data_IF_463935215373
#
_entry.id   IF_463935215373
#
_cell.length_a   1.000
_cell.length_b   1.000
_cell.length_c   1.000
_cell.angle_alpha   90.00
_cell.angle_beta   90.00
_cell.angle_gamma   90.00
#
_symmetry.space_group_name_H-M   'P 1'
#
loop_
_entity.id
_entity.type
_entity.pdbx_description
1 polymer ?
#
# COMPACT_ATOMS: atom_id res chain seq x y z
N UNK A 1 55.25 21.57 55.46
CA UNK A 1 55.68 19.99 55.13
C UNK A 1 54.92 19.97 54.03
N UNK A 2 55.91 19.33 52.91
CA UNK A 2 55.54 19.62 50.99
C UNK A 2 54.72 17.95 50.98
N UNK A 3 54.41 18.35 49.79
CA UNK A 3 54.14 17.37 48.85
C UNK A 3 52.48 16.78 48.24
N UNK A 4 52.43 17.34 47.34
CA UNK A 4 52.04 16.97 45.57
C UNK A 4 51.07 16.23 45.59
N UNK A 5 49.85 17.25 44.55
CA UNK A 5 49.53 16.11 43.62
C UNK A 5 49.50 17.34 42.07
N UNK A 6 50.08 17.11 41.13
CA UNK A 6 50.11 17.60 39.71
C UNK A 6 49.62 17.13 38.86
N UNK A 7 48.68 17.26 37.51
CA UNK A 7 48.69 16.85 36.73
C UNK A 7 47.28 17.32 36.35
N UNK A 8 47.07 18.11 34.76
CA UNK A 8 47.77 18.52 34.20
C UNK A 8 46.31 19.46 33.11
N UNK A 9 46.97 20.40 32.47
CA UNK A 9 46.58 21.55 31.71
C UNK A 9 45.98 20.67 30.05
N UNK A 10 45.01 21.25 29.69
CA UNK A 10 44.84 21.64 28.10
C UNK A 10 43.42 22.40 28.14
N UNK A 11 43.76 24.00 27.63
CA UNK A 11 42.73 24.37 26.87
C UNK A 11 42.25 23.95 25.35
N UNK A 12 40.98 24.36 25.34
CA UNK A 12 39.90 23.84 23.81
C UNK A 12 39.17 25.45 23.95
N UNK A 13 39.11 26.19 23.55
CA UNK A 13 39.08 26.66 22.06
C UNK A 13 37.81 26.04 21.51
N UNK A 14 37.44 27.23 21.00
CA UNK A 14 36.20 27.22 19.90
C UNK A 14 34.82 27.17 20.32
N UNK A 15 34.46 28.38 20.39
CA UNK A 15 32.89 28.72 19.60
C UNK A 15 32.39 27.51 18.59
N UNK A 16 30.66 26.53 19.30
CA UNK A 16 30.20 26.76 18.18
C UNK A 16 28.68 27.11 18.86
N UNK A 17 28.68 28.65 18.65
CA UNK A 17 27.46 29.01 18.98
C UNK A 17 25.58 27.72 18.08
N UNK A 18 25.30 27.27 19.01
CA UNK A 18 23.96 26.79 18.11
C UNK A 18 23.32 27.44 18.81
N UNK A 19 23.15 28.64 17.59
CA UNK A 19 21.78 29.45 17.36
C UNK A 19 20.54 28.73 17.69
N UNK A 20 19.68 28.88 18.62
CA UNK A 20 18.41 28.40 19.14
C UNK A 20 17.96 28.41 17.76
N UNK A 21 17.36 27.18 16.99
CA UNK A 21 16.49 27.08 15.85
C UNK A 21 15.37 27.09 16.41
N UNK A 22 15.31 29.21 15.91
CA UNK A 22 13.32 29.44 15.79
C UNK A 22 12.91 28.63 15.43
N UNK A 23 12.35 27.87 16.31
CA UNK A 23 10.88 27.22 15.81
C UNK A 23 10.09 28.26 14.92
N UNK A 24 10.08 28.82 13.93
CA UNK A 24 9.26 28.87 12.95
C UNK A 24 8.14 27.90 12.96
N UNK A 25 7.25 28.86 12.93
CA UNK A 25 5.74 28.66 13.03
C UNK A 25 5.86 27.94 11.37
N UNK A 26 5.92 26.52 11.34
CA UNK A 26 5.68 26.23 9.85
C UNK A 26 4.11 26.16 9.89
N UNK A 27 3.00 26.99 8.68
CA UNK A 27 1.70 27.08 8.69
C UNK A 27 1.59 25.33 8.30
N UNK A 28 0.41 25.07 8.96
CA UNK A 28 -0.23 23.66 8.57
C UNK A 28 -0.30 23.79 6.59
N UNK A 29 0.38 22.71 6.37
CA UNK A 29 0.17 22.67 4.74
C UNK A 29 -1.16 22.72 4.19
N UNK A 30 -1.63 23.17 3.06
CA UNK A 30 -3.43 23.01 3.18
C UNK A 30 -3.08 21.09 2.59
N UNK A 31 -4.16 20.68 3.31
CA UNK A 31 -4.52 19.10 2.88
C UNK A 31 -4.43 19.63 1.07
N UNK A 32 -3.99 18.48 0.05
CA UNK A 32 -3.61 18.37 -0.85
C UNK A 32 -5.38 18.15 -1.49
N UNK A 33 -5.79 18.43 -2.63
CA UNK A 33 -7.31 18.19 -3.25
C UNK A 33 -7.61 16.73 -3.16
N UNK A 34 -8.72 16.10 -3.00
CA UNK A 34 -8.83 14.68 -2.98
C UNK A 34 -8.91 14.36 -4.40
N UNK A 35 -8.19 13.46 -5.33
CA UNK A 35 -8.14 13.36 -6.53
C UNK A 35 -9.20 13.10 -6.87
N UNK A 36 -9.83 13.05 -7.80
CA UNK A 36 -11.62 13.09 -8.44
C UNK A 36 -11.38 11.62 -8.90
N UNK A 37 -12.25 10.41 -8.60
CA UNK A 37 -12.23 9.53 -9.14
C UNK A 37 -12.48 8.88 -10.46
N UNK A 38 -11.76 7.89 -10.56
CA UNK A 38 -10.99 7.88 -12.29
C UNK A 38 -12.38 7.68 -13.35
N UNK A 39 -13.40 6.77 -12.81
CA UNK A 39 -14.74 6.93 -13.84
C UNK A 39 -14.87 7.97 -14.43
N UNK A 40 -15.28 9.03 -13.84
CA UNK A 40 -16.39 10.05 -14.29
C UNK A 40 -15.26 10.88 -15.05
N UNK A 41 -14.02 11.70 -14.46
CA UNK A 41 -13.55 12.65 -14.91
C UNK A 41 -12.52 12.24 -16.27
N UNK A 42 -11.79 11.13 -15.96
CA UNK A 42 -11.10 10.01 -17.42
C UNK A 42 -11.30 9.80 -17.95
N UNK A 43 -12.69 9.44 -18.26
CA UNK A 43 -13.21 8.67 -19.56
C UNK A 43 -13.57 7.08 -19.34
N UNK A 44 -12.68 6.92 -18.34
CA UNK A 44 -12.77 5.42 -18.06
C UNK A 44 -14.34 4.47 -18.00
N UNK A 45 -14.92 5.02 -17.54
CA UNK A 45 -16.53 4.59 -18.07
C UNK A 45 -16.55 4.02 -19.72
N UNK A 46 -16.14 5.14 -20.19
CA UNK A 46 -15.95 4.74 -21.85
C UNK A 46 -15.27 3.57 -22.73
N UNK A 47 -14.07 3.23 -21.34
CA UNK A 47 -13.04 2.17 -21.92
C UNK A 47 -13.73 0.57 -21.64
N UNK A 48 -14.67 0.53 -20.58
CA UNK A 48 -15.09 -0.42 -19.99
C UNK A 48 -16.47 -0.94 -20.16
N UNK A 49 -16.74 -2.05 -20.15
CA UNK A 49 -17.94 -2.76 -20.21
C UNK A 49 -19.26 -2.06 -20.02
N UNK A 50 -20.30 -1.98 -20.12
CA UNK A 50 -21.06 -1.44 -19.44
C UNK A 50 -21.71 -1.90 -17.95
N UNK A 51 -21.75 -2.86 -17.95
CA UNK A 51 -21.78 -3.63 -17.04
C UNK A 51 -20.72 -3.66 -15.80
N UNK A 52 -19.22 -3.71 -15.66
CA UNK A 52 -18.53 -3.16 -15.52
C UNK A 52 -18.66 -1.59 -15.04
N UNK A 53 -19.28 -0.92 -15.58
CA UNK A 53 -18.91 0.58 -14.92
C UNK A 53 -20.26 0.96 -14.13
N UNK A 54 -20.83 -0.23 -14.40
CA UNK A 54 -22.28 -0.16 -13.05
C UNK A 54 -21.72 -0.81 -11.74
N UNK A 55 -21.30 -1.72 -11.71
CA UNK A 55 -20.23 -2.62 -10.40
C UNK A 55 -19.33 -1.30 -9.94
N UNK A 56 -19.16 -0.49 -10.54
CA UNK A 56 -17.68 0.21 -10.00
C UNK A 56 -18.45 1.74 -9.64
N UNK A 57 -19.08 2.29 -10.16
CA UNK A 57 -19.99 3.39 -9.71
C UNK A 57 -20.88 2.91 -8.25
N UNK A 58 -21.65 1.74 -8.32
CA UNK A 58 -22.08 1.23 -6.77
C UNK A 58 -20.65 0.97 -5.54
N UNK A 59 -19.66 0.69 -6.01
CA UNK A 59 -18.62 0.13 -4.89
C UNK A 59 -18.05 2.26 -5.18
N UNK A 60 -18.38 2.93 -5.50
CA UNK A 60 -17.35 4.20 -5.45
C UNK A 60 -18.25 5.33 -4.65
N UNK A 61 -19.67 4.93 -4.35
CA UNK A 61 -20.77 5.82 -4.16
C UNK A 61 -20.95 6.05 -2.66
N UNK A 62 -20.23 5.51 -1.97
CA UNK A 62 -19.88 5.22 -0.32
C UNK A 62 -21.60 5.21 -0.20
N UNK A 63 -21.33 3.40 -0.34
CA UNK A 63 -20.83 2.22 1.25
C UNK A 63 -20.51 1.03 0.50
N UNK A 64 -19.68 0.19 0.52
CA UNK A 64 -18.75 -0.46 -0.08
C UNK A 64 -19.81 -1.79 0.72
N UNK A 65 -20.79 -2.47 -0.34
CA UNK A 65 -21.86 -3.18 -0.03
C UNK A 65 -21.14 -4.31 -0.45
N UNK A 66 -20.89 -5.10 1.00
CA UNK A 66 -20.33 -6.67 0.38
C UNK A 66 -20.54 -7.29 -0.36
N UNK A 67 -21.89 -7.01 -1.39
CA UNK A 67 -22.22 -7.39 -2.36
C UNK A 67 -21.74 -6.89 -3.51
N UNK A 68 -21.93 -5.56 -3.89
CA UNK A 68 -20.83 -4.86 -5.06
C UNK A 68 -19.70 -5.54 -4.79
N UNK A 69 -19.07 -5.33 -3.87
CA UNK A 69 -17.58 -5.89 -3.96
C UNK A 69 -17.31 -7.63 -4.63
N UNK A 70 -18.37 -8.16 -3.71
CA UNK A 70 -18.12 -9.68 -4.44
C UNK A 70 -18.70 -9.67 -5.96
N UNK A 71 -19.45 -8.91 -6.32
CA UNK A 71 -19.45 -8.73 -7.88
C UNK A 71 -18.42 -8.54 -8.64
N UNK A 72 -17.92 -7.30 -8.36
CA UNK A 72 -16.53 -7.15 -8.94
C UNK A 72 -15.89 -8.13 -9.12
N UNK A 73 -15.21 -8.78 -7.74
CA UNK A 73 -14.51 -10.08 -7.41
C UNK A 73 -14.91 -11.08 -8.53
N UNK A 74 -16.20 -11.80 -8.47
CA UNK A 74 -16.51 -12.08 -9.23
C UNK A 74 -16.45 -11.77 -11.00
N UNK A 75 -16.97 -10.48 -11.13
CA UNK A 75 -16.38 -10.09 -12.62
C UNK A 75 -14.85 -10.44 -13.29
N UNK A 76 -14.37 -10.13 -12.44
CA UNK A 76 -12.57 -10.05 -12.19
C UNK A 76 -12.12 -11.58 -12.35
N UNK A 77 -12.44 -12.27 -11.77
CA UNK A 77 -12.04 -13.73 -11.73
C UNK A 77 -12.76 -14.17 -12.82
N UNK A 78 -13.65 -14.40 -13.30
CA UNK A 78 -14.58 -14.46 -14.52
C UNK A 78 -13.44 -13.96 -16.03
N UNK A 79 -13.60 -12.93 -15.80
CA UNK A 79 -12.37 -12.31 -17.04
C UNK A 79 -11.42 -12.52 -17.00
N UNK A 80 -10.64 -13.18 -15.75
CA UNK A 80 -9.07 -13.57 -15.71
C UNK A 80 -9.36 -15.10 -16.26
N UNK A 81 -10.13 -15.70 -16.48
CA UNK A 81 -10.28 -17.17 -17.08
C UNK A 81 -10.80 -16.88 -18.14
N UNK A 82 -11.73 -16.01 -18.38
CA UNK A 82 -12.36 -16.29 -19.88
C UNK A 82 -11.36 -15.27 -21.15
N UNK A 83 -10.24 -15.03 -20.32
CA UNK A 83 -8.86 -13.77 -21.28
C UNK A 83 -9.83 -12.44 -21.32
N UNK A 84 -11.16 -11.96 -20.93
CA UNK A 84 -11.03 -10.65 -21.22
C UNK A 84 -10.41 -9.93 -20.16
N UNK A 85 -9.11 -10.20 -20.47
CA UNK A 85 -8.24 -9.65 -19.66
C UNK A 85 -7.71 -8.20 -19.97
N UNK A 86 -8.35 -7.48 -21.14
CA UNK A 86 -8.81 -6.23 -21.33
C UNK A 86 -9.83 -5.31 -20.35
N UNK A 87 -10.88 -5.88 -20.69
CA UNK A 87 -11.79 -5.32 -19.11
C UNK A 87 -11.44 -4.82 -18.06
N UNK A 88 -10.69 -6.10 -17.31
CA UNK A 88 -9.70 -6.14 -16.02
C UNK A 88 -8.63 -5.63 -15.83
N UNK A 89 -7.98 -5.69 -16.72
CA UNK A 89 -6.46 -4.46 -16.96
C UNK A 89 -7.35 -3.22 -17.73
N UNK A 90 -7.83 -2.50 -17.94
CA UNK A 90 -8.74 -1.07 -18.30
C UNK A 90 -9.41 -0.78 -17.05
N UNK A 91 -9.88 -1.70 -16.47
CA UNK A 91 -10.35 -1.32 -14.70
C UNK A 91 -8.95 -0.74 -13.76
N UNK A 92 -7.70 -1.47 -13.80
CA UNK A 92 -6.97 -0.75 -12.77
C UNK A 92 -6.48 0.64 -12.36
N UNK A 93 -6.98 1.44 -13.19
CA UNK A 93 -6.61 2.81 -12.66
C UNK A 93 -7.85 3.04 -11.83
N UNK A 94 -8.92 2.15 -11.53
CA UNK A 94 -10.13 2.70 -10.65
C UNK A 94 -9.47 1.69 -9.34
N UNK A 95 -8.96 0.73 -9.87
CA UNK A 95 -8.04 -0.74 -8.50
C UNK A 95 -7.50 0.55 -7.91
N UNK A 96 -6.63 0.61 -8.37
CA UNK A 96 -5.02 1.55 -8.12
C UNK A 96 -5.27 2.55 -7.14
N UNK A 97 -6.72 3.54 -7.58
CA UNK A 97 -7.38 4.73 -6.64
C UNK A 97 -7.54 4.08 -5.32
N UNK A 98 -8.71 3.11 -5.32
CA UNK A 98 -9.54 2.60 -4.69
C UNK A 98 -9.03 1.70 -3.51
N UNK A 99 -8.00 1.13 -3.83
CA UNK A 99 -7.78 -0.67 -3.10
C UNK A 99 -6.75 -0.08 -1.58
N UNK A 100 -6.10 1.30 -1.58
CA UNK A 100 -5.59 1.47 0.01
C UNK A 100 -6.51 1.64 0.59
N UNK A 101 -7.58 1.88 0.20
CA UNK A 101 -8.61 2.43 1.41
C UNK A 101 -9.61 0.91 1.57
N UNK A 102 -9.92 -0.05 0.48
CA UNK A 102 -10.57 -1.45 0.42
C UNK A 102 -9.35 -1.79 1.64
N UNK A 103 -8.63 -2.11 1.18
CA UNK A 103 -7.58 -3.30 1.53
C UNK A 103 -7.30 -2.88 3.33
N UNK A 104 -7.43 -1.63 3.66
CA UNK A 104 -6.97 -0.96 5.36
C UNK A 104 -8.19 -0.48 5.95
N UNK A 105 -9.90 -1.17 4.80
CA UNK A 105 -10.97 -1.14 6.02
C UNK A 105 -11.55 -1.65 7.01
N UNK A 106 -12.26 -0.96 7.90
CA UNK A 106 -12.21 -1.21 9.24
C UNK A 106 -13.12 -2.99 9.58
N UNK A 107 -13.74 -3.09 8.67
CA UNK A 107 -14.05 -4.38 8.34
C UNK A 107 -13.92 -5.12 7.73
N UNK A 108 -13.69 -6.41 8.24
CA UNK A 108 -12.92 -7.92 8.08
C UNK A 108 -13.06 -8.43 6.81
N UNK A 109 -14.05 -8.55 6.12
CA UNK A 109 -15.13 -9.18 4.92
C UNK A 109 -14.60 -8.36 4.16
N UNK A 110 -14.67 -7.25 4.13
CA UNK A 110 -14.17 -6.31 2.99
C UNK A 110 -12.22 -6.55 2.65
N UNK A 111 -11.99 -6.18 3.88
CA UNK A 111 -10.20 -6.70 3.85
C UNK A 111 -9.71 -7.68 2.76
N UNK A 112 -10.85 -8.99 3.43
CA UNK A 112 -10.82 -10.07 2.90
C UNK A 112 -10.94 -10.30 1.01
N UNK A 113 -11.65 -9.55 0.86
CA UNK A 113 -12.68 -9.53 -0.48
C UNK A 113 -11.56 -8.43 -1.26
N UNK A 114 -11.28 -7.80 -0.70
CA UNK A 114 -9.82 -6.67 -1.02
C UNK A 114 -8.77 -7.71 -1.39
N UNK A 115 -8.37 -8.17 -0.37
CA UNK A 115 -7.14 -9.29 -0.35
C UNK A 115 -7.17 -10.00 -1.86
N UNK A 116 -8.23 -10.51 -1.86
CA UNK A 116 -8.27 -11.90 -3.20
C UNK A 116 -8.90 -10.88 -4.83
N UNK A 117 -9.03 -9.80 -4.40
CA UNK A 117 -9.06 -8.70 -5.64
C UNK A 117 -7.90 -8.40 -5.66
N UNK A 118 -7.60 -8.16 -4.70
CA UNK A 118 -5.60 -7.36 -5.32
C UNK A 118 -4.65 -9.17 -5.97
N UNK A 119 -4.75 -9.83 -5.25
CA UNK A 119 -4.40 -10.87 -5.93
C UNK A 119 -4.47 -11.24 -7.17
N UNK A 120 -5.63 -10.96 -7.87
CA UNK A 120 -5.61 -11.22 -9.15
C UNK A 120 -5.45 -9.87 -10.10
N UNK A 121 -5.33 -9.24 -9.61
CA UNK A 121 -5.03 -7.88 -10.50
C UNK A 121 -3.69 -7.42 -10.38
N UNK A 122 -2.74 -7.72 -9.11
CA UNK A 122 -1.60 -7.94 -9.12
C UNK A 122 -0.28 -7.96 -10.21
N UNK A 123 -1.05 -9.32 -10.62
CA UNK A 123 0.05 -9.70 -12.00
C UNK A 123 -0.37 -8.93 -13.14
N UNK A 124 -1.01 -8.01 -13.16
CA UNK A 124 -1.58 -7.27 -14.54
C UNK A 124 -0.68 -6.19 -14.11
N UNK A 125 -0.52 -5.86 -12.83
CA UNK A 125 -0.06 -4.44 -12.67
C UNK A 125 1.57 -4.59 -12.80
N UNK A 126 2.24 -5.61 -14.00
CA UNK A 126 3.60 -5.77 -13.96
C UNK A 126 4.96 -5.07 -13.39
N UNK A 127 5.52 -5.04 -12.52
CA UNK A 127 6.38 -4.72 -12.43
C UNK A 127 6.03 -2.85 -11.42
N UNK A 128 5.32 -2.08 -12.06
CA UNK A 128 5.14 -1.08 -12.00
C UNK A 128 3.53 -0.31 -10.51
N UNK A 129 3.37 -1.21 -10.11
CA UNK A 129 2.65 -1.12 -8.69
C UNK A 129 3.26 0.09 -8.37
N UNK A 130 2.33 1.18 -8.07
CA UNK A 130 2.41 2.69 -7.37
C UNK A 130 2.99 2.13 -5.66
N UNK A 131 4.33 2.59 -5.11
CA UNK A 131 4.68 2.74 -4.07
C UNK A 131 3.71 2.55 -3.01
N UNK A 132 2.35 3.59 -2.85
CA UNK A 132 1.26 3.60 -2.13
C UNK A 132 0.47 2.18 -1.87
N UNK A 133 0.65 1.65 -3.21
CA UNK A 133 -0.53 0.62 -3.08
C UNK A 133 0.71 -0.51 -2.33
N UNK A 134 2.01 -0.78 -3.01
CA UNK A 134 2.92 -1.55 -2.26
C UNK A 134 2.86 -1.84 -1.15
N UNK A 135 3.14 -0.33 -0.30
CA UNK A 135 2.69 0.19 1.45
C UNK A 135 1.74 -0.30 1.99
N UNK A 136 0.53 -0.25 1.25
CA UNK A 136 -0.88 -0.90 1.89
C UNK A 136 -0.50 -2.00 1.91
N UNK A 137 -0.22 -2.64 0.73
CA UNK A 137 -0.15 -3.92 0.36
C UNK A 137 0.71 -4.73 1.85
N UNK A 138 1.31 -4.27 2.26
CA UNK A 138 2.50 -4.43 3.58
C UNK A 138 1.97 -4.71 4.30
N UNK A 139 1.31 -3.46 4.88
CA UNK A 139 0.98 -2.97 5.93
C UNK A 139 -0.73 -4.06 6.40
N UNK A 140 -1.29 -4.75 5.16
CA UNK A 140 -2.59 -5.97 4.90
C UNK A 140 -2.03 -7.04 5.47
N UNK A 141 -0.21 -7.44 5.43
CA UNK A 141 0.04 -8.44 5.43
C UNK A 141 0.56 -9.05 6.69
N UNK A 142 0.61 -7.49 7.87
CA UNK A 142 0.55 -7.42 9.16
C UNK A 142 -0.54 -7.03 9.66
N UNK A 143 -1.94 -7.52 9.15
CA UNK A 143 -2.86 -7.40 9.78
C UNK A 143 -3.35 -7.38 11.19
N UNK A 144 -4.09 -6.90 11.96
CA UNK A 144 -4.17 -7.31 13.49
C UNK A 144 -5.14 -8.31 13.91
N UNK A 145 -5.72 -8.80 12.51
CA UNK A 145 -6.56 -9.84 12.60
C UNK A 145 -5.50 -11.13 11.73
N UNK A 146 -5.38 -12.02 12.37
CA UNK A 146 -4.33 -12.71 12.13
C UNK A 146 -4.36 -14.35 10.52
N UNK A 147 -5.87 -13.99 10.57
CA UNK A 147 -6.65 -14.79 9.07
C UNK A 147 -6.19 -13.47 8.30
N UNK A 148 -6.37 -12.49 8.38
CA UNK A 148 -6.66 -11.56 7.23
C UNK A 148 -4.94 -11.57 6.78
N UNK A 149 -3.92 -11.57 7.84
CA UNK A 149 -2.57 -11.10 7.99
C UNK A 149 -1.80 -12.49 7.16
N UNK A 150 -2.59 -14.17 7.30
CA UNK A 150 -2.03 -15.15 6.82
C UNK A 150 -2.40 -15.15 5.50
N UNK A 151 -3.67 -15.28 4.85
CA UNK A 151 -4.35 -14.52 3.73
C UNK A 151 -3.32 -13.93 2.50
N UNK A 152 -3.19 -12.87 3.38
CA UNK A 152 -2.68 -11.38 2.39
C UNK A 152 -1.12 -11.72 2.33
N UNK A 153 -0.49 -12.31 3.41
CA UNK A 153 0.82 -12.84 3.46
C UNK A 153 1.09 -13.83 2.35
N UNK A 154 0.39 -14.83 2.18
CA UNK A 154 0.14 -16.74 1.59
C UNK A 154 0.46 -15.78 0.10
N UNK A 155 -0.54 -14.53 -0.35
CA UNK A 155 -0.62 -13.89 -1.91
C UNK A 155 0.52 -13.15 -2.42
N UNK A 156 0.98 -12.79 -1.10
CA UNK A 156 2.28 -11.75 -1.51
C UNK A 156 3.22 -12.88 -1.89
N UNK A 157 3.36 -13.92 -1.02
CA UNK A 157 4.78 -14.41 -1.31
C UNK A 157 4.63 -15.67 -2.60
N UNK A 158 3.34 -15.62 -3.15
CA UNK A 158 3.26 -16.68 -4.76
C UNK A 158 3.72 -15.31 -5.75
N UNK A 159 3.31 -14.26 -6.04
CA UNK A 159 3.19 -13.18 -6.48
C UNK A 159 4.96 -12.66 -6.58
N UNK A 160 5.65 -12.63 -5.50
CA UNK A 160 6.58 -12.21 -5.34
C UNK A 160 8.30 -13.34 -5.81
N UNK A 161 7.70 -14.73 -5.54
CA UNK A 161 8.47 -15.56 -6.30
C UNK A 161 8.06 -15.38 -7.71
N UNK A 162 6.92 -14.68 -8.38
CA UNK A 162 6.95 -15.01 -9.94
C UNK A 162 7.51 -13.73 -10.84
N UNK A 163 7.40 -12.41 -9.86
CA UNK A 163 7.93 -11.35 -9.89
C UNK A 163 9.90 -11.14 -10.06
N UNK A 164 10.51 -12.07 -10.65
CA UNK A 164 12.04 -12.10 -10.59
C UNK A 164 12.77 -11.16 -10.76
N UNK A 165 11.88 -9.56 -10.55
CA UNK A 165 12.95 -8.34 -11.18
C UNK A 165 13.48 -7.31 -9.70
N UNK A 166 14.55 -6.77 -9.53
CA UNK A 166 15.56 -6.57 -8.59
C UNK A 166 15.04 -5.78 -7.77
N UNK A 167 13.26 -4.85 -8.57
CA UNK A 167 13.51 -3.48 -7.38
C UNK A 167 12.87 -4.02 -6.09
N UNK A 168 12.31 -5.46 -6.20
CA UNK A 168 11.58 -5.79 -4.87
C UNK A 168 12.52 -6.89 -4.01
N UNK A 169 13.61 -6.89 -4.30
CA UNK A 169 15.21 -7.90 -3.42
C UNK A 169 14.78 -7.37 -2.17
N UNK A 170 14.66 -5.99 -1.56
CA UNK A 170 15.15 -4.94 -1.08
C UNK A 170 14.07 -5.20 0.37
N UNK A 171 13.02 -5.40 -0.17
CA UNK A 171 11.51 -5.82 0.75
C UNK A 171 11.55 -6.91 1.06
N UNK A 172 11.42 -7.60 0.38
CA UNK A 172 11.40 -9.60 0.52
C UNK A 172 12.51 -9.76 1.40
N UNK A 173 13.79 -9.25 1.88
CA UNK A 173 14.95 -9.55 2.55
C UNK A 173 14.91 -9.24 4.16
N UNK A 174 13.74 -7.61 4.65
CA UNK A 174 13.49 -7.59 5.66
C UNK A 174 12.00 -8.31 6.32
N UNK A 175 11.31 -8.86 5.04
CA UNK A 175 10.07 -10.04 5.43
C UNK A 175 10.65 -11.25 5.59
N UNK A 176 11.48 -11.66 4.68
CA UNK A 176 12.21 -13.13 5.47
C UNK A 176 13.03 -12.85 6.22
N UNK A 177 13.61 -11.91 7.07
CA UNK A 177 14.47 -11.41 7.98
C UNK A 177 13.41 -11.80 9.31
N UNK A 178 12.36 -11.18 9.51
CA UNK A 178 11.40 -10.90 10.49
C UNK A 178 10.76 -12.55 10.68
N UNK A 179 10.41 -13.35 9.43
CA UNK A 179 10.12 -14.93 9.62
C UNK A 179 10.83 -15.31 10.52
N UNK A 180 12.14 -15.25 9.71
CA UNK A 180 13.39 -16.45 10.01
C UNK A 180 13.67 -15.99 11.89
N UNK A 181 13.66 -14.86 11.85
CA UNK A 181 14.72 -14.11 13.27
C UNK A 181 13.47 -14.08 14.49
N UNK A 182 12.03 -14.35 14.28
CA UNK A 182 10.97 -14.54 15.62
C UNK A 182 10.83 -13.24 16.79
N UNK A 183 11.24 -12.43 15.86
CA UNK A 183 10.86 -10.92 16.53
C UNK A 183 9.51 -10.64 16.72
N UNK A 184 9.02 -10.61 17.66
CA UNK A 184 7.20 -10.33 17.84
C UNK A 184 7.37 -8.72 18.36
#
# INVERSE_FOLDING_TARGET
MDVRGRRSQAGKEGDKNEEPRQKAYISPVKPQPIAPDPLDPLGLAYALPAELVVILHRLAKSDTTHRAFEESKTYVEAGAAERDAYAVRAMLPFWLHHAPLLLLHPSRGIRLLAIALHAITLPLLAEEAPPYVLGTWLMIAHDPDKHVASISSTSSFRILKRARGTCFRFYVVRLLIQREYGLR
#
